data_IF_005873601883
#
_entry.id   IF_005873601883
#
_cell.length_a   1.000
_cell.length_b   1.000
_cell.length_c   1.000
_cell.angle_alpha   90.00
_cell.angle_beta   90.00
_cell.angle_gamma   90.00
#
_symmetry.space_group_name_H-M   'P 1'
#
loop_
_entity.id
_entity.type
_entity.pdbx_description
1 polymer ?
#
# COMPACT_ATOMS: atom_id res chain seq x y z
N UNK A 1 -21.56 5.79 -17.90
CA UNK A 1 -20.51 7.30 -17.26
C UNK A 1 -19.74 6.60 -16.64
N UNK A 2 -18.32 6.26 -17.78
CA UNK A 2 -17.14 5.77 -17.47
C UNK A 2 -16.20 6.77 -16.55
N UNK A 3 -16.29 6.99 -15.30
CA UNK A 3 -15.70 7.73 -14.57
C UNK A 3 -13.69 7.28 -14.81
N UNK A 4 -13.25 8.62 -15.14
CA UNK A 4 -12.53 8.84 -15.77
C UNK A 4 -11.09 7.68 -14.68
N UNK A 5 -10.18 6.84 -15.15
CA UNK A 5 -9.46 6.04 -14.75
C UNK A 5 -8.29 7.09 -14.79
N UNK A 6 -8.51 8.64 -14.67
CA UNK A 6 -7.05 9.19 -15.36
C UNK A 6 -5.94 10.00 -13.88
N UNK A 7 -7.04 9.82 -13.18
CA UNK A 7 -6.36 10.56 -11.62
C UNK A 7 -5.98 8.90 -10.71
N UNK A 8 -6.07 8.28 -10.86
CA UNK A 8 -5.96 6.96 -10.28
C UNK A 8 -4.64 6.10 -9.83
N UNK A 9 -4.19 6.37 -8.78
CA UNK A 9 -2.92 5.85 -8.11
C UNK A 9 -2.84 4.05 -8.29
N UNK A 10 -3.97 3.84 -8.30
CA UNK A 10 -3.36 1.84 -8.25
C UNK A 10 -3.58 1.28 -10.02
N UNK A 11 -3.95 2.23 -10.63
CA UNK A 11 -3.80 2.08 -12.37
C UNK A 11 -2.80 1.21 -12.92
N UNK A 12 -1.45 2.42 -12.41
CA UNK A 12 -0.30 1.63 -12.54
C UNK A 12 0.63 1.00 -11.68
N UNK A 13 0.16 0.70 -10.71
CA UNK A 13 0.86 -0.42 -9.73
C UNK A 13 0.09 -1.65 -10.57
N UNK A 14 -1.33 -1.70 -10.39
CA UNK A 14 -1.62 -3.20 -11.29
C UNK A 14 -1.08 -3.69 -12.43
N UNK A 15 -0.45 -2.72 -13.39
CA UNK A 15 0.85 -3.23 -14.26
C UNK A 15 2.03 -3.83 -14.06
N UNK A 16 2.19 -3.39 -12.77
CA UNK A 16 3.75 -3.84 -12.18
C UNK A 16 3.49 -5.29 -11.60
N UNK A 17 2.53 -5.84 -11.40
CA UNK A 17 2.42 -7.28 -10.38
C UNK A 17 2.36 -8.25 -11.68
N UNK A 18 3.63 -9.04 -11.11
CA UNK A 18 4.09 -10.31 -11.48
C UNK A 18 2.02 -10.88 -11.84
N UNK A 19 2.07 -11.69 -13.45
CA UNK A 19 1.08 -12.27 -13.46
C UNK A 19 0.31 -13.42 -12.81
N UNK A 20 0.57 -13.62 -11.69
CA UNK A 20 0.35 -14.72 -11.05
C UNK A 20 -0.60 -13.73 -10.03
N UNK A 21 -0.61 -13.00 -9.92
CA UNK A 21 -1.26 -11.90 -8.90
C UNK A 21 -2.44 -11.65 -9.59
N UNK A 22 -3.78 -11.90 -8.83
CA UNK A 22 -4.86 -11.76 -8.78
C UNK A 22 -6.13 -10.55 -8.10
N UNK A 23 -6.33 -9.63 -8.61
CA UNK A 23 -7.29 -8.94 -7.60
C UNK A 23 -8.29 -9.51 -6.57
N UNK A 24 -8.40 -10.17 -5.37
CA UNK A 24 -9.38 -10.03 -4.71
C UNK A 24 -10.12 -9.55 -3.85
N UNK A 25 -9.85 -7.96 -3.65
CA UNK A 25 -10.84 -7.44 -3.22
C UNK A 25 -10.16 -5.96 -3.70
N UNK A 26 -11.57 -4.66 -3.58
CA UNK A 26 -11.39 -3.80 -3.65
C UNK A 26 -12.98 -2.94 -2.79
N UNK A 27 -12.35 -1.80 -1.88
CA UNK A 27 -13.33 -1.38 -1.59
C UNK A 27 -12.64 0.30 -1.71
N UNK A 28 -14.08 1.44 -1.04
CA UNK A 28 -13.81 2.37 -1.29
C UNK A 28 -14.29 2.91 0.21
N UNK A 29 -14.12 3.76 1.66
CA UNK A 29 -14.81 3.41 2.76
C UNK A 29 -14.24 4.66 3.10
N UNK A 30 -15.36 5.41 3.93
CA UNK A 30 -15.07 6.67 4.59
C UNK A 30 -14.80 6.62 5.70
N UNK A 31 -13.83 6.32 6.58
CA UNK A 31 -12.99 6.17 7.91
C UNK A 31 -12.83 7.36 8.81
N UNK A 32 -13.13 7.09 9.84
CA UNK A 32 -12.75 8.63 10.86
C UNK A 32 -11.55 8.65 11.18
N UNK A 33 -10.92 9.86 11.07
CA UNK A 33 -9.38 10.29 11.76
C UNK A 33 -9.47 9.64 12.94
N UNK A 34 -8.86 9.85 13.47
CA UNK A 34 -8.09 9.31 14.94
C UNK A 34 -8.17 11.18 15.47
N UNK A 35 -7.75 12.03 14.79
CA UNK A 35 -7.31 13.57 15.27
C UNK A 35 -7.39 13.90 14.09
N UNK A 36 -7.85 15.17 13.71
CA UNK A 36 -8.76 16.16 14.43
C UNK A 36 -10.34 15.06 14.16
N UNK A 37 -10.95 15.33 15.22
CA UNK A 37 -11.94 14.16 15.47
C UNK A 37 -13.35 15.08 14.58
N UNK A 38 -14.32 14.03 14.08
CA UNK A 38 -15.19 14.14 12.80
C UNK A 38 -14.47 14.56 11.36
N UNK A 39 -13.32 14.39 11.10
CA UNK A 39 -12.80 14.15 9.97
C UNK A 39 -13.23 12.98 9.44
N UNK A 40 -13.49 12.46 8.12
CA UNK A 40 -13.87 11.42 7.53
C UNK A 40 -12.67 11.96 6.06
N UNK A 41 -11.91 10.59 6.48
CA UNK A 41 -10.96 10.41 5.05
C UNK A 41 -11.60 9.47 4.01
N UNK A 42 -11.82 9.66 3.18
CA UNK A 42 -11.49 8.47 1.67
C UNK A 42 -10.40 7.31 2.05
N UNK A 43 -10.77 6.04 2.33
CA UNK A 43 -10.26 5.06 2.51
C UNK A 43 -10.38 4.34 0.82
N UNK A 44 -9.09 3.94 0.31
CA UNK A 44 -9.74 2.92 -0.93
C UNK A 44 -8.59 2.16 -0.56
N UNK A 45 -9.03 1.03 -0.98
CA UNK A 45 -8.37 -0.38 -0.45
C UNK A 45 -8.40 -1.61 -1.76
N UNK A 46 -7.18 -2.04 -2.11
CA UNK A 46 -7.34 -3.14 -2.70
C UNK A 46 -6.09 -4.06 -2.58
N UNK A 47 -6.42 -5.52 -2.56
CA UNK A 47 -6.03 -6.88 -1.99
C UNK A 47 -5.71 -7.67 -2.96
N UNK A 48 -4.71 -7.64 -3.89
CA UNK A 48 -3.83 -9.18 -4.86
C UNK A 48 -3.75 -10.11 -4.02
N UNK A 49 -3.38 -11.19 -4.45
CA UNK A 49 -3.96 -12.66 -4.20
C UNK A 49 -2.49 -13.13 -5.35
N UNK A 50 -1.76 -14.10 -4.70
CA UNK A 50 -1.23 -15.10 -5.57
C UNK A 50 -1.56 -15.95 -5.06
N UNK A 51 -0.86 -17.17 -5.79
CA UNK A 51 -1.01 -19.22 -5.65
C UNK A 51 0.55 -18.82 -4.16
N UNK A 52 0.21 -20.14 -3.61
CA UNK A 52 1.20 -19.86 -2.02
C UNK A 52 0.96 -19.30 -1.07
N UNK A 53 0.37 -18.14 -0.66
CA UNK A 53 -0.66 -17.34 0.23
C UNK A 53 0.10 -15.81 0.35
N UNK A 54 0.88 -15.58 -1.26
CA UNK A 54 1.54 -13.92 -0.79
C UNK A 54 0.23 -13.06 -1.15
N UNK A 55 0.36 -12.15 -0.71
CA UNK A 55 -0.53 -11.20 -0.52
C UNK A 55 -0.12 -9.67 -0.83
N UNK A 56 -0.38 -8.83 -1.63
CA UNK A 56 0.15 -7.64 -1.85
C UNK A 56 -1.45 -6.67 -1.43
N UNK A 57 -1.01 -5.69 -0.29
CA UNK A 57 -2.10 -4.52 -0.12
C UNK A 57 -1.78 -2.95 -0.32
N UNK A 58 -2.64 -2.50 -0.88
CA UNK A 58 -2.76 -0.98 -1.04
C UNK A 58 -3.63 -0.34 -0.49
N UNK A 59 -3.37 0.84 0.50
CA UNK A 59 -4.33 2.06 0.92
C UNK A 59 -4.06 2.77 0.36
N UNK A 60 -4.41 3.60 -0.01
CA UNK A 60 -4.96 5.30 -0.23
C UNK A 60 -5.84 5.94 -0.14
N UNK A 61 -5.61 7.04 0.95
CA UNK A 61 -6.08 7.67 2.26
C UNK A 61 -6.13 9.35 1.71
N UNK A 62 -7.12 9.85 1.22
CA UNK A 62 -7.43 11.16 0.92
C UNK A 62 -8.51 11.66 1.48
N UNK A 63 -8.39 12.78 2.08
CA UNK A 63 -7.20 13.74 2.58
C UNK A 63 -6.07 12.78 3.23
N UNK A 64 -4.53 13.20 3.17
CA UNK A 64 -3.90 12.09 3.63
C UNK A 64 -4.29 12.01 5.24
N UNK A 65 -4.37 10.93 5.93
CA UNK A 65 -4.54 10.35 6.64
C UNK A 65 -3.27 10.02 7.89
N UNK A 66 -3.23 10.63 8.65
CA UNK A 66 -1.78 10.03 9.71
C UNK A 66 -2.54 9.06 10.97
N UNK A 67 -3.13 7.84 9.93
CA UNK A 67 -3.53 6.53 10.43
C UNK A 67 -2.32 5.30 10.81
N UNK A 68 -1.98 5.64 12.37
CA UNK A 68 -0.66 4.21 12.16
C UNK A 68 -2.00 2.94 11.99
N UNK A 69 -1.50 2.94 10.80
CA UNK A 69 -2.36 0.83 10.99
C UNK A 69 -1.90 -0.07 11.69
N UNK A 70 -2.40 0.51 13.48
CA UNK A 70 -1.87 -0.10 14.51
C UNK A 70 -0.75 -0.41 14.52
N UNK A 71 -0.35 -1.13 15.89
CA UNK A 71 1.65 -1.05 16.16
C UNK A 71 1.87 -1.84 14.99
N UNK A 72 3.10 -1.11 14.87
CA UNK A 72 3.91 -1.62 14.05
C UNK A 72 5.60 -1.80 14.63
N UNK A 73 5.97 -2.44 14.73
CA UNK A 73 7.22 -2.83 14.69
C UNK A 73 8.30 -3.29 13.39
N UNK A 74 9.38 -2.88 13.02
CA UNK A 74 10.33 -2.79 12.09
C UNK A 74 11.59 -3.63 12.64
N UNK A 75 12.06 -4.46 11.41
CA UNK A 75 13.47 -5.12 12.16
C UNK A 75 14.13 -4.47 11.16
N UNK A 76 13.79 -4.51 9.84
CA UNK A 76 14.95 -4.01 9.06
C UNK A 76 14.48 -3.14 8.64
N UNK A 77 15.41 -2.04 7.70
CA UNK A 77 14.58 -1.08 6.64
C UNK A 77 15.49 -0.71 5.64
N UNK A 78 15.59 -0.34 4.74
CA UNK A 78 16.83 -0.15 3.58
C UNK A 78 15.66 1.04 2.59
N UNK A 79 16.47 1.73 1.52
CA UNK A 79 15.43 2.62 0.67
C UNK A 79 15.31 2.11 -0.31
N UNK A 80 14.57 2.29 -1.05
CA UNK A 80 14.12 1.95 -2.33
C UNK A 80 13.66 3.23 -3.53
N UNK A 81 13.12 2.74 -4.25
CA UNK A 81 12.20 3.59 -5.03
C UNK A 81 10.82 3.18 -5.44
N UNK A 82 9.89 3.98 -5.61
CA UNK A 82 8.56 3.68 -5.53
C UNK A 82 7.78 4.76 -6.47
N UNK A 83 7.49 4.54 -7.97
CA UNK A 83 6.59 5.50 -8.70
C UNK A 83 7.87 6.97 -8.94
N UNK A 84 9.25 6.50 -8.75
CA UNK A 84 10.54 7.46 -9.42
C UNK A 84 10.45 8.33 -7.75
N UNK A 85 10.12 7.85 -7.09
CA UNK A 85 10.52 9.06 -5.70
C UNK A 85 11.01 7.77 -4.52
N UNK A 86 12.02 8.47 -4.16
CA UNK A 86 12.94 7.84 -2.92
C UNK A 86 11.92 7.39 -1.63
N UNK A 87 11.43 6.02 -1.43
CA UNK A 87 10.66 5.72 -0.27
C UNK A 87 11.62 4.65 1.14
N UNK A 88 11.40 4.43 2.23
CA UNK A 88 11.89 3.15 2.76
C UNK A 88 11.09 2.28 2.57
N UNK A 89 11.35 1.23 2.81
CA UNK A 89 11.08 -0.37 2.67
C UNK A 89 11.05 -0.66 4.33
N UNK A 90 10.25 -0.88 5.22
CA UNK A 90 10.35 -1.25 6.61
C UNK A 90 9.82 -3.07 6.10
N UNK A 91 10.70 -4.26 6.65
CA UNK A 91 10.69 -5.32 7.21
C UNK A 91 10.43 -5.34 8.39
N UNK A 92 8.46 -6.22 8.64
CA UNK A 92 8.36 -6.09 10.40
C UNK A 92 7.81 -7.22 10.86
N UNK A 93 7.94 -7.49 12.23
CA UNK A 93 8.05 -8.95 12.50
C UNK A 93 6.71 -8.77 13.40
N UNK A 94 6.05 -7.46 13.63
CA UNK A 94 4.64 -7.03 14.16
C UNK A 94 3.75 -6.23 12.95
N UNK A 95 2.53 -6.17 12.71
CA UNK A 95 2.39 -5.60 11.64
C UNK A 95 0.49 -5.36 12.22
N UNK A 96 -0.17 -4.52 12.56
CA UNK A 96 -1.00 -3.80 12.49
C UNK A 96 -1.96 -4.60 13.94
N UNK A 97 -0.69 -5.04 14.90
CA UNK A 97 -1.31 -5.69 15.93
C UNK A 97 -0.71 -7.11 16.04
N UNK A 98 -0.85 -7.74 14.80
CA UNK A 98 -0.80 -9.24 14.74
C UNK A 98 1.33 -9.24 14.75
N UNK A 99 1.43 -10.23 15.17
CA UNK A 99 2.78 -10.74 14.86
C UNK A 99 3.11 -11.77 13.72
N UNK A 100 3.43 -11.06 12.68
CA UNK A 100 3.64 -11.34 11.37
C UNK A 100 4.30 -10.41 10.43
N UNK A 101 5.01 -11.22 9.43
CA UNK A 101 6.60 -10.91 8.86
C UNK A 101 5.49 -9.71 7.65
N UNK A 102 5.38 -8.77 7.21
CA UNK A 102 5.35 -7.72 6.21
C UNK A 102 6.52 -6.53 5.74
N UNK A 103 6.33 -6.66 4.33
CA UNK A 103 6.86 -5.26 3.83
C UNK A 103 6.37 -4.18 4.01
N UNK A 104 6.65 -3.24 3.99
CA UNK A 104 5.95 -1.79 4.03
C UNK A 104 6.94 -0.71 3.78
N UNK A 105 5.84 0.00 2.65
CA UNK A 105 6.11 1.31 2.15
C UNK A 105 5.26 2.29 2.43
N UNK A 106 5.59 3.40 2.49
CA UNK A 106 4.43 4.57 2.57
C UNK A 106 4.98 6.16 1.34
N UNK A 107 4.23 6.36 0.80
CA UNK A 107 4.58 7.46 -0.08
C UNK A 107 3.94 8.60 0.20
N UNK A 108 3.84 9.07 1.09
CA UNK A 108 3.19 10.36 0.72
C UNK A 108 2.94 11.02 -0.49
N UNK A 109 1.62 12.24 -0.91
CA UNK A 109 1.56 12.48 -1.98
C UNK A 109 0.83 13.89 -1.67
N UNK A 110 0.98 15.26 -2.06
CA UNK A 110 0.54 16.07 -1.63
C UNK A 110 -1.16 16.58 -1.24
N UNK A 111 -2.17 15.73 -1.19
CA UNK A 111 -3.12 15.91 -0.22
C UNK A 111 -3.43 14.05 -0.26
N UNK A 112 -2.73 13.35 -0.44
CA UNK A 112 -3.07 11.88 0.05
C UNK A 112 -1.75 10.84 0.41
N UNK A 113 -1.74 9.87 0.51
CA UNK A 113 -1.15 9.29 1.79
C UNK A 113 -1.52 7.73 1.07
N UNK A 114 -0.17 6.94 0.56
CA UNK A 114 -0.15 5.96 -0.08
C UNK A 114 0.26 4.41 0.96
N UNK A 115 0.08 3.60 1.24
CA UNK A 115 0.99 2.42 2.12
C UNK A 115 0.25 1.36 0.80
N UNK A 116 2.08 0.51 0.29
CA UNK A 116 1.88 -0.81 0.40
C UNK A 116 2.42 -1.61 1.42
N UNK A 117 1.97 -2.59 1.54
CA UNK A 117 2.14 -3.79 1.83
C UNK A 117 2.27 -5.11 1.50
N UNK A 118 3.18 -6.12 1.48
CA UNK A 118 3.07 -7.52 1.12
C UNK A 118 3.60 -8.66 2.53
N UNK A 119 2.24 -9.77 1.68
CA UNK A 119 2.72 -10.50 2.97
C UNK A 119 2.80 -11.88 1.88
N UNK A 120 3.79 -12.64 2.51
CA UNK A 120 4.60 -13.94 1.74
C UNK A 120 5.32 -13.12 0.94
N UNK A 121 6.02 -12.59 0.41
CA UNK A 121 6.37 -12.35 -0.85
C UNK A 121 8.18 -11.83 0.17
N UNK A 122 9.14 -12.29 -0.84
CA UNK A 122 10.47 -12.02 -0.21
C UNK A 122 11.03 -10.15 -0.30
N UNK A 123 12.35 -9.72 -0.22
CA UNK A 123 12.49 -8.52 -0.45
C UNK A 123 12.69 -7.90 -1.71
N UNK A 124 13.37 -9.10 -2.32
CA UNK A 124 13.44 -8.87 -3.79
C UNK A 124 12.49 -8.89 -4.82
N UNK A 125 11.53 -9.51 -4.32
CA UNK A 125 10.23 -9.59 -5.09
C UNK A 125 9.41 -8.38 -4.95
N UNK A 126 9.64 -7.66 -4.06
CA UNK A 126 8.86 -7.11 -3.32
C UNK A 126 9.45 -5.40 -3.82
N UNK A 127 10.79 -4.98 -3.66
CA UNK A 127 11.17 -4.29 -4.16
C UNK A 127 11.02 -4.22 -5.86
N UNK A 128 10.59 -5.56 -6.89
CA UNK A 128 10.24 -5.69 -8.07
C UNK A 128 8.85 -5.09 -8.24
N UNK A 129 8.35 -4.98 -7.57
CA UNK A 129 6.77 -4.88 -7.41
C UNK A 129 7.00 -3.08 -7.40
N UNK A 130 7.92 -2.91 -6.35
CA UNK A 130 7.85 -1.12 -6.48
C UNK A 130 8.62 -0.56 -7.75
N UNK A 131 9.57 -1.20 -8.01
CA UNK A 131 10.39 -0.43 -9.23
C UNK A 131 9.53 -0.31 -10.70
N UNK A 132 8.48 -1.43 -10.85
CA UNK A 132 7.51 -1.81 -11.61
C UNK A 132 6.36 -0.45 -11.58
N UNK A 133 5.89 -0.12 -10.59
CA UNK A 133 4.79 0.68 -9.82
C UNK A 133 5.03 2.63 -10.55
N UNK A 134 4.29 2.82 -11.62
CA UNK A 134 4.89 4.37 -12.35
C UNK A 134 3.36 5.02 -11.10
N UNK A 135 3.48 6.26 -11.16
CA UNK A 135 2.50 6.83 -11.18
C UNK A 135 2.12 7.53 -12.62
N UNK A 136 0.80 7.26 -13.10
CA UNK A 136 0.38 8.18 -13.98
C UNK A 136 0.61 9.75 -14.39
#
# INVERSE_FOLDING_TARGET
MAAALTDWPAGPLVLALPAAYQLAHHSTERVPLPFPPETLVQEDFWRWEAPGGAALHLFYWQPRAPRPGGPMRSVRTWPAQLAGQPVQVHETDLFMGWAQRALVTHLPLPAAQLMLCATGLSPAEFETVLEGARLA
#
